data_IF_110631237874
#
_entry.id   IF_110631237874
#
_cell.length_a   1.000
_cell.length_b   1.000
_cell.length_c   1.000
_cell.angle_alpha   90.00
_cell.angle_beta   90.00
_cell.angle_gamma   90.00
#
_symmetry.space_group_name_H-M   'P 1'
#
loop_
_entity.id
_entity.type
_entity.pdbx_description
1 polymer ?
#
# COMPACT_ATOMS: atom_id res chain seq x y z
N UNK A 1 -17.57 -20.52 -15.66
CA UNK A 1 -15.82 -19.98 -15.02
C UNK A 1 -15.81 -18.53 -14.89
N UNK A 2 -15.57 -17.81 -14.30
CA UNK A 2 -15.90 -16.49 -14.26
C UNK A 2 -14.31 -16.02 -14.13
N UNK A 3 -13.65 -16.08 -15.39
CA UNK A 3 -12.48 -15.25 -15.34
C UNK A 3 -12.46 -13.59 -15.80
N UNK A 4 -12.89 -12.67 -14.73
CA UNK A 4 -12.89 -11.31 -15.15
C UNK A 4 -12.69 -10.05 -13.87
N UNK A 5 -11.77 -10.77 -12.66
CA UNK A 5 -11.85 -9.65 -11.43
C UNK A 5 -10.13 -9.38 -11.05
N UNK A 6 -9.74 -10.15 -12.01
CA UNK A 6 -7.95 -9.94 -11.80
C UNK A 6 -7.56 -8.83 -11.80
N UNK A 7 -7.93 -8.06 -13.18
CA UNK A 7 -7.97 -6.74 -13.88
C UNK A 7 -8.46 -5.54 -12.31
N UNK A 8 -8.33 -5.61 -11.45
CA UNK A 8 -9.14 -5.06 -10.13
C UNK A 8 -8.25 -4.17 -9.50
N UNK A 9 -7.65 -5.53 -8.48
CA UNK A 9 -6.45 -4.60 -7.73
C UNK A 9 -5.15 -4.42 -7.76
N UNK A 10 -4.36 -5.32 -8.60
CA UNK A 10 -3.04 -5.14 -9.27
C UNK A 10 -2.47 -3.66 -10.41
N UNK A 11 -3.79 -3.56 -11.36
CA UNK A 11 -4.11 -2.88 -12.19
C UNK A 11 -4.36 -1.39 -11.34
N UNK A 12 -4.86 -1.84 -10.07
CA UNK A 12 -5.16 0.00 -8.77
C UNK A 12 -3.70 0.29 -8.79
N UNK A 13 -2.58 -1.02 -7.93
CA UNK A 13 -1.71 -0.75 -7.18
C UNK A 13 -0.61 -0.64 -8.33
N UNK A 14 -0.94 -1.10 -9.14
CA UNK A 14 -0.04 -0.47 -10.54
C UNK A 14 0.55 1.38 -10.93
N UNK A 15 -1.41 1.64 -10.79
CA UNK A 15 -1.64 3.25 -10.86
C UNK A 15 -1.09 4.23 -9.80
N UNK A 16 -1.14 3.67 -8.53
CA UNK A 16 -0.88 4.46 -7.09
C UNK A 16 0.82 4.46 -7.57
N UNK A 17 1.26 3.20 -7.84
CA UNK A 17 3.13 3.35 -7.94
C UNK A 17 3.56 4.15 -8.74
N UNK A 18 2.90 4.26 -9.97
CA UNK A 18 3.52 5.14 -11.41
C UNK A 18 2.58 6.58 -10.78
N UNK A 19 1.83 7.00 -10.16
CA UNK A 19 2.03 8.16 -9.69
C UNK A 19 2.73 8.67 -8.32
N UNK A 20 3.19 7.76 -7.45
CA UNK A 20 3.85 8.08 -6.33
C UNK A 20 5.29 8.58 -7.29
N UNK A 21 5.83 7.36 -8.26
CA UNK A 21 6.51 7.67 -9.04
C UNK A 21 6.97 8.79 -9.96
N UNK A 22 5.95 9.71 -10.11
CA UNK A 22 5.82 10.61 -11.10
C UNK A 22 5.93 11.91 -10.20
N UNK A 23 5.25 12.03 -8.67
CA UNK A 23 5.04 12.98 -7.79
C UNK A 23 6.35 13.03 -7.15
N UNK A 24 7.21 11.74 -7.01
CA UNK A 24 8.17 12.38 -5.74
C UNK A 24 9.31 11.87 -6.97
N UNK A 25 9.32 11.83 -8.01
CA UNK A 25 10.51 11.79 -8.98
C UNK A 25 11.66 10.91 -8.42
N UNK A 26 10.96 9.39 -8.27
CA UNK A 26 11.76 8.26 -8.13
C UNK A 26 11.19 7.13 -8.61
N UNK A 27 12.61 6.08 -8.42
CA UNK A 27 11.92 4.79 -9.77
C UNK A 27 10.57 4.37 -9.17
N UNK A 28 9.77 3.12 -10.25
CA UNK A 28 8.99 2.19 -10.00
C UNK A 28 9.39 1.18 -8.42
N UNK A 29 10.71 0.85 -8.25
CA UNK A 29 10.74 -0.02 -7.75
C UNK A 29 10.35 0.93 -5.93
N UNK A 30 11.43 2.23 -5.92
CA UNK A 30 11.45 3.04 -5.17
C UNK A 30 9.68 3.54 -4.21
N UNK A 31 9.34 3.60 -5.69
CA UNK A 31 7.71 3.97 -5.29
C UNK A 31 6.44 2.81 -4.73
N UNK A 32 7.57 1.77 -5.25
CA UNK A 32 6.26 0.55 -4.70
C UNK A 32 7.10 0.67 -3.32
N UNK A 33 8.22 0.43 -2.79
CA UNK A 33 8.84 0.09 -1.45
C UNK A 33 8.17 1.34 -0.37
N UNK A 34 8.12 2.82 -0.91
CA UNK A 34 7.07 3.97 -0.48
C UNK A 34 5.99 3.41 -0.35
N UNK A 35 5.21 2.82 -1.06
CA UNK A 35 3.55 2.77 -1.17
C UNK A 35 3.41 1.66 -0.01
N UNK A 36 4.29 0.51 -0.27
CA UNK A 36 4.43 -0.98 0.88
C UNK A 36 4.52 -0.11 2.44
N UNK A 37 5.32 0.90 2.32
CA UNK A 37 5.62 1.38 3.91
C UNK A 37 4.43 2.20 4.54
N UNK A 38 3.82 2.62 3.63
CA UNK A 38 2.91 3.63 3.92
C UNK A 38 1.56 2.21 4.53
N UNK A 39 1.35 1.51 3.43
CA UNK A 39 0.00 0.44 3.97
C UNK A 39 0.48 -0.42 4.45
N UNK A 40 1.44 -0.76 4.94
CA UNK A 40 1.63 -2.26 6.02
C UNK A 40 1.89 -1.35 7.09
N UNK A 41 2.55 -0.10 7.55
CA UNK A 41 2.55 0.63 8.88
C UNK A 41 3.53 -0.46 9.92
N UNK A 42 4.05 -1.52 9.57
CA UNK A 42 4.31 -2.62 10.57
C UNK A 42 3.58 -3.89 10.65
N UNK A 43 2.18 -3.80 10.24
CA UNK A 43 1.33 -4.64 10.86
C UNK A 43 1.69 -6.02 9.91
N UNK A 44 2.08 -5.55 9.35
CA UNK A 44 2.04 -7.37 8.62
C UNK A 44 3.25 -8.33 8.87
N UNK A 45 3.30 -9.66 8.90
CA UNK A 45 4.26 -10.77 9.59
C UNK A 45 5.75 -10.65 9.25
N UNK A 46 5.57 -10.40 7.95
CA UNK A 46 6.75 -10.31 7.21
C UNK A 46 8.04 -9.03 7.95
N UNK A 47 6.98 -8.08 8.38
CA UNK A 47 7.54 -7.12 9.57
C UNK A 47 7.78 -7.55 10.29
N UNK A 48 7.15 -8.06 10.81
CA UNK A 48 6.84 -8.43 12.80
C UNK A 48 8.77 -9.58 12.95
N UNK A 49 9.01 -10.55 11.56
CA UNK A 49 10.49 -11.29 11.75
C UNK A 49 11.44 -10.69 11.09
N UNK A 50 11.17 -10.10 9.80
CA UNK A 50 12.55 -9.53 8.89
C UNK A 50 13.09 -8.47 8.58
N UNK A 51 12.09 -7.42 9.20
CA UNK A 51 12.31 -6.33 8.89
C UNK A 51 13.41 -5.81 9.15
N UNK A 52 14.18 -5.66 10.15
CA UNK A 52 15.61 -5.95 11.09
C UNK A 52 16.73 -5.67 10.27
N UNK A 53 16.28 -6.94 9.54
CA UNK A 53 17.56 -7.62 9.01
C UNK A 53 17.43 -6.59 7.14
N UNK A 54 16.45 -6.72 7.04
CA UNK A 54 16.18 -6.20 5.28
C UNK A 54 16.51 -4.21 5.51
N UNK A 55 16.37 -3.47 6.20
CA UNK A 55 16.60 -2.00 6.12
C UNK A 55 14.95 -1.70 6.26
N UNK A 56 14.04 -2.23 6.05
CA UNK A 56 13.04 -1.66 6.38
C UNK A 56 12.29 -0.56 7.23
N UNK A 57 12.49 0.53 7.70
CA UNK A 57 12.29 1.37 8.54
C UNK A 57 11.08 2.12 8.55
N UNK A 58 9.73 1.75 8.85
CA UNK A 58 8.29 2.33 8.94
C UNK A 58 8.31 4.02 9.25
N UNK A 59 9.44 4.82 9.92
CA UNK A 59 9.57 5.70 10.01
C UNK A 59 10.30 7.01 9.08
N UNK A 60 10.99 6.01 8.16
CA UNK A 60 11.24 6.58 6.75
C UNK A 60 10.26 7.40 6.12
N UNK A 61 8.93 7.56 6.00
CA UNK A 61 8.04 8.06 5.30
C UNK A 61 8.01 9.70 5.96
N UNK A 62 8.41 11.31 5.45
CA UNK A 62 8.02 11.71 5.75
C UNK A 62 6.65 12.36 6.08
N UNK A 63 6.05 12.84 7.06
CA UNK A 63 4.72 13.62 6.97
C UNK A 63 4.03 13.73 5.44
N UNK A 64 4.83 14.32 5.29
CA UNK A 64 4.73 15.34 3.66
C UNK A 64 4.29 13.96 2.69
N UNK A 65 5.35 13.17 3.01
CA UNK A 65 4.89 11.48 1.83
C UNK A 65 3.66 10.92 2.16
N UNK A 66 3.48 10.73 3.82
CA UNK A 66 2.41 9.88 4.20
C UNK A 66 0.90 10.55 3.61
N UNK A 67 0.83 12.07 3.92
CA UNK A 67 -0.22 12.83 3.26
C UNK A 67 -0.38 12.89 1.86
N UNK A 68 0.59 13.39 0.81
CA UNK A 68 0.34 13.10 -0.70
C UNK A 68 0.19 11.16 -0.90
N UNK A 69 1.23 10.51 -0.39
CA UNK A 69 0.30 9.17 -0.85
C UNK A 69 -0.90 8.57 -0.40
N UNK A 70 -1.59 9.14 0.70
CA UNK A 70 -2.76 8.97 1.44
C UNK A 70 -4.01 9.96 0.21
N UNK A 71 -3.71 11.15 -0.23
CA UNK A 71 -4.55 11.84 -1.08
C UNK A 71 -4.72 10.77 -2.31
N UNK A 72 -3.37 10.87 -3.24
CA UNK A 72 -3.18 9.61 -4.46
C UNK A 72 -4.20 8.28 -4.00
N UNK A 73 -3.80 7.72 -3.02
CA UNK A 73 -4.97 6.48 -2.65
C UNK A 73 -5.99 6.26 -2.93
N UNK A 74 -6.71 7.46 -1.95
CA UNK A 74 -8.13 7.97 -2.19
C UNK A 74 -9.04 8.87 -2.94
N UNK A 75 -7.39 8.98 -4.02
CA UNK A 75 -8.12 9.93 -5.65
C UNK A 75 -8.12 8.43 -6.04
N UNK A 76 -7.38 7.71 -6.53
CA UNK A 76 -7.39 5.91 -7.46
C UNK A 76 -8.50 5.52 -6.81
N UNK A 77 -8.87 5.13 -5.60
CA UNK A 77 -9.89 4.27 -4.67
C UNK A 77 -11.03 5.07 -4.06
N UNK A 78 -11.47 6.21 -4.71
CA UNK A 78 -13.12 6.73 -4.25
C UNK A 78 -13.78 6.16 -4.22
N UNK A 79 -14.42 6.39 -2.78
CA UNK A 79 -15.49 6.14 -1.72
C UNK A 79 -15.09 4.17 -1.25
N UNK A 80 -13.62 4.31 -1.10
CA UNK A 80 -12.92 3.42 -0.34
C UNK A 80 -12.92 3.84 0.77
N UNK A 81 -13.04 3.16 2.24
CA UNK A 81 -12.75 3.93 3.45
C UNK A 81 -11.12 3.24 3.22
N UNK A 82 -9.85 4.08 3.56
CA UNK A 82 -8.79 4.09 3.81
C UNK A 82 -8.08 3.41 4.32
N UNK A 83 -8.35 2.60 5.73
CA UNK A 83 -7.89 1.32 5.92
C UNK A 83 -8.64 0.09 5.06
N UNK A 84 -9.36 0.14 4.76
CA UNK A 84 -10.35 -0.95 3.50
C UNK A 84 -8.60 -1.23 2.00
N UNK A 85 -8.79 0.14 1.80
CA UNK A 85 -7.84 0.53 0.69
C UNK A 85 -6.23 0.33 1.12
N UNK A 86 -5.58 0.55 2.08
CA UNK A 86 -4.44 -0.18 2.49
C UNK A 86 -4.79 -1.51 2.77
N UNK A 87 -5.02 -2.29 3.11
CA UNK A 87 -5.51 -3.46 3.45
C UNK A 87 -5.44 -4.12 1.56
N UNK A 88 -6.25 -3.68 0.49
CA UNK A 88 -6.31 -4.46 -0.63
C UNK A 88 -5.07 -3.82 -1.06
N UNK A 89 -4.39 -3.13 -1.12
CA UNK A 89 -3.06 -2.67 -1.85
C UNK A 89 -1.91 -3.75 -1.16
N UNK A 90 -2.54 -3.75 0.36
CA UNK A 90 -1.27 -4.69 0.87
C UNK A 90 -0.98 -6.00 0.27
N UNK A 91 -2.33 -6.54 -0.06
CA UNK A 91 -2.56 -7.61 -0.04
C UNK A 91 -1.74 -8.32 -1.60
N UNK A 92 -1.69 -7.08 -2.41
CA UNK A 92 -0.70 -7.42 -3.54
C UNK A 92 0.63 -6.84 -3.70
N UNK A 93 0.80 -6.05 -2.80
CA UNK A 93 2.19 -5.92 -2.42
C UNK A 93 3.38 -6.47 -1.92
N UNK A 94 2.08 -7.32 -0.89
CA UNK A 94 3.10 -8.29 0.05
C UNK A 94 2.40 -9.89 0.35
N UNK A 95 2.22 -10.11 -0.78
CA UNK A 95 1.58 -11.81 -0.83
C UNK A 95 2.04 -12.38 -0.07
N UNK A 96 1.24 -13.53 0.83
CA UNK A 96 1.68 -14.26 2.05
C UNK A 96 1.77 -14.05 3.28
N UNK A 97 1.65 -12.68 3.58
CA UNK A 97 1.82 -11.82 4.80
C UNK A 97 0.82 -10.59 4.88
N UNK A 98 -0.50 -10.89 4.64
CA UNK A 98 -1.64 -10.21 4.79
C UNK A 98 -1.46 -9.50 6.02
N UNK A 99 -1.35 -8.35 5.61
CA UNK A 99 -2.42 -7.10 7.31
C UNK A 99 -3.42 -7.34 7.60
N UNK A 100 -3.77 -7.58 8.74
CA UNK A 100 -5.05 -7.90 9.04
C UNK A 100 -5.95 -7.60 8.81
N UNK A 101 -7.23 -8.05 8.19
CA UNK A 101 -8.72 -6.91 7.02
C UNK A 101 -9.14 -6.38 8.51
N UNK A 102 -9.19 -4.82 8.40
CA UNK A 102 -10.28 -3.68 8.92
C UNK A 102 -11.42 -4.91 9.37
N UNK A 103 -11.69 -4.63 10.76
CA UNK A 103 -13.41 -4.98 11.17
C UNK A 103 -13.94 -4.02 10.47
N UNK A 104 -15.22 -4.03 9.78
CA UNK A 104 -16.57 -3.28 9.85
C UNK A 104 -17.15 -2.72 11.27
N UNK A 105 -15.78 -1.67 11.88
CA UNK A 105 -17.05 -0.86 12.56
C UNK A 105 -17.52 0.01 11.98
N UNK A 106 -18.55 0.24 12.58
CA UNK A 106 -19.56 1.53 12.16
C UNK A 106 -19.16 2.77 13.13
N UNK A 107 -18.81 3.52 12.42
CA UNK A 107 -18.63 4.60 12.89
C UNK A 107 -18.41 5.63 12.06
#
# INVERSE_FOLDING_TARGET
>A
MHASESKSDESIVDKIIACISKSEGIDRGEARRTLHKYVCEGRCEWYKTESKASGFDRTDLTERQREDIERLVRQVMKGCDIEYAKWRIHNVLCPGHPRPKPSKNKG
#
